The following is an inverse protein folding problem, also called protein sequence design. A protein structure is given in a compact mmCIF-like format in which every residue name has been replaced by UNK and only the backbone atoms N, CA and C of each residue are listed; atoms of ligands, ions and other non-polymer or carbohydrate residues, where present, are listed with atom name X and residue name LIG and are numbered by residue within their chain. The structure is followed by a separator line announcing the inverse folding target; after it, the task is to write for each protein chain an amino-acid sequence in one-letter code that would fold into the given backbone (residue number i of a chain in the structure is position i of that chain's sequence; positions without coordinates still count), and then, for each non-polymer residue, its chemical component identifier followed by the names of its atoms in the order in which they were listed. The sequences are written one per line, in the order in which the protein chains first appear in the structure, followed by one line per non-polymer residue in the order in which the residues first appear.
data_IF_231429240423
#
_entry.id   IF_231429240423
#
_cell.length_a   1.000
_cell.length_b   1.000
_cell.length_c   1.000
_cell.angle_alpha   90.00
_cell.angle_beta   90.00
_cell.angle_gamma   90.00
#
_symmetry.space_group_name_H-M   'P 1'
#
loop_
_entity.id
_entity.type
_entity.pdbx_description
1 polymer ?
#
# COMPACT_ATOMS: atom_id res chain seq x y z
N UNK A 1 7.94 13.26 -18.18
CA UNK A 1 6.30 12.92 -18.52
C UNK A 1 5.86 11.88 -18.82
N UNK A 2 5.19 10.86 -18.29
CA UNK A 2 5.18 9.41 -18.58
C UNK A 2 3.71 8.85 -17.74
N UNK A 3 2.88 9.65 -17.93
CA UNK A 3 1.33 9.00 -17.74
C UNK A 3 0.58 9.57 -19.16
N UNK A 4 0.81 8.58 -20.00
CA UNK A 4 -0.03 8.83 -20.72
C UNK A 4 -0.90 7.22 -21.81
N UNK A 5 -0.31 6.47 -21.19
CA UNK A 5 -0.86 4.85 -21.89
C UNK A 5 -1.40 3.70 -20.98
N UNK A 6 -1.70 4.45 -19.90
CA UNK A 6 -2.10 3.62 -18.79
C UNK A 6 -3.79 3.90 -17.87
N UNK A 7 -4.07 4.95 -18.35
CA UNK A 7 -5.52 5.66 -17.84
C UNK A 7 -6.75 4.83 -18.43
N UNK A 8 -7.07 4.30 -19.74
CA UNK A 8 -7.80 4.34 -20.30
C UNK A 8 -8.05 2.66 -20.16
N UNK A 9 -7.16 1.84 -19.91
CA UNK A 9 -7.03 0.14 -19.64
C UNK A 9 -7.79 -0.13 -18.48
N UNK A 10 -7.92 0.87 -17.76
CA UNK A 10 -8.18 0.35 -16.10
C UNK A 10 -9.43 0.46 -15.75
N UNK A 11 -10.54 1.32 -16.88
CA UNK A 11 -12.27 1.45 -16.25
C UNK A 11 -12.47 0.07 -17.13
N UNK A 12 -11.90 -0.72 -17.63
CA UNK A 12 -12.73 -2.24 -17.91
C UNK A 12 -12.09 -3.07 -17.67
N UNK A 13 -11.86 -3.00 -16.51
CA UNK A 13 -11.69 -4.33 -15.61
C UNK A 13 -12.82 -4.68 -14.69
N UNK A 14 -13.13 -5.67 -14.92
CA UNK A 14 -14.68 -6.73 -14.56
C UNK A 14 -14.17 -6.61 -12.99
N UNK A 15 -12.57 -7.09 -13.03
CA UNK A 15 -12.66 -7.34 -10.99
C UNK A 15 -12.39 -5.72 -10.23
N UNK A 16 -12.17 -4.60 -10.87
CA UNK A 16 -12.20 -3.24 -10.81
C UNK A 16 -13.57 -3.28 -9.52
N UNK A 17 -14.54 -3.33 -10.59
CA UNK A 17 -16.15 -3.08 -10.48
C UNK A 17 -16.63 -3.80 -9.35
N UNK A 18 -15.72 -4.99 -8.86
CA UNK A 18 -16.32 -5.82 -7.60
C UNK A 18 -15.67 -4.74 -6.45
N UNK A 19 -14.36 -4.65 -6.79
CA UNK A 19 -13.51 -3.64 -5.44
C UNK A 19 -14.37 -2.49 -5.41
N UNK A 20 -14.91 -2.09 -6.36
CA UNK A 20 -15.80 -0.90 -6.19
C UNK A 20 -16.85 -1.11 -4.61
N UNK A 21 -17.42 -2.13 -5.41
CA UNK A 21 -18.56 -2.12 -4.46
C UNK A 21 -18.25 -2.48 -2.85
N UNK A 22 -17.21 -3.60 -3.02
CA UNK A 22 -16.62 -3.42 -1.39
C UNK A 22 -16.47 -2.05 -0.70
N UNK A 23 -15.92 -1.38 -1.51
CA UNK A 23 -15.16 0.07 -0.89
C UNK A 23 -16.77 0.71 -0.38
N UNK A 24 -17.30 0.49 -1.00
CA UNK A 24 -19.17 1.46 -1.02
C UNK A 24 -19.42 0.74 0.12
N UNK A 25 -19.42 -0.79 0.24
CA UNK A 25 -20.06 -1.49 1.25
C UNK A 25 -19.90 -0.23 2.48
N UNK A 26 -20.64 -0.39 3.38
CA UNK A 26 -20.54 -0.23 4.94
C UNK A 26 -20.43 -1.28 5.87
N UNK A 27 -20.67 -2.67 5.61
CA UNK A 27 -20.37 -3.85 6.42
C UNK A 27 -19.46 -4.47 5.71
N UNK A 28 -18.22 -4.33 4.96
CA UNK A 28 -17.26 -4.61 4.50
C UNK A 28 -15.92 -4.72 5.63
N UNK A 29 -15.83 -6.14 5.68
CA UNK A 29 -14.76 -6.68 6.44
C UNK A 29 -13.21 -6.26 6.35
N UNK A 30 -12.50 -5.34 7.26
CA UNK A 30 -11.02 -5.55 7.13
C UNK A 30 -10.63 -6.00 6.34
N UNK A 31 -10.64 -7.20 6.06
CA UNK A 31 -10.10 -8.35 5.26
C UNK A 31 -10.42 -8.39 4.03
N UNK A 32 -11.79 -7.92 3.98
CA UNK A 32 -12.31 -7.99 2.25
C UNK A 32 -11.76 -6.14 1.91
N UNK A 33 -11.60 -4.96 2.78
CA UNK A 33 -11.11 -4.37 2.55
C UNK A 33 -9.38 -4.68 1.62
N UNK A 34 -9.28 -5.07 2.60
CA UNK A 34 -7.06 -5.37 2.50
C UNK A 34 -7.20 -6.22 0.78
N UNK A 35 -7.60 -7.25 0.96
CA UNK A 35 -8.14 -7.98 -0.58
C UNK A 35 -8.20 -6.88 -1.98
N UNK A 36 -9.09 -6.21 -1.73
CA UNK A 36 -10.05 -5.21 -2.62
C UNK A 36 -9.17 -4.24 -3.22
N UNK A 37 -8.10 -3.78 -1.79
CA UNK A 37 -6.89 -2.76 -1.90
C UNK A 37 -5.65 -3.41 -2.71
N UNK A 38 -5.58 -4.70 -2.01
CA UNK A 38 -4.44 -5.57 -2.91
C UNK A 38 -4.61 -5.79 -4.93
N UNK A 39 -5.91 -6.12 -5.00
CA UNK A 39 -6.33 -6.03 -5.99
C UNK A 39 -5.81 -5.04 -7.12
N UNK A 40 -6.84 -3.24 -6.65
CA UNK A 40 -5.68 -2.07 -7.16
C UNK A 40 -4.49 -2.05 -7.13
N UNK A 41 -4.06 -2.05 -6.29
CA UNK A 41 -2.55 -1.75 -6.18
C UNK A 41 -1.68 -2.92 -7.23
N UNK A 42 -2.11 -4.43 -7.71
CA UNK A 42 -1.99 -4.54 -8.73
C UNK A 42 -1.79 -4.78 -9.55
N UNK A 43 -3.32 -4.32 -10.08
CA UNK A 43 -3.87 -3.28 -10.97
C UNK A 43 -2.88 -2.55 -11.36
N UNK A 44 -2.85 -1.71 -10.71
CA UNK A 44 -2.07 0.01 -11.10
C UNK A 44 -0.34 -0.58 -10.87
N UNK A 45 -0.04 -1.42 -10.39
CA UNK A 45 1.54 -1.70 -10.41
C UNK A 45 2.03 -2.45 -11.72
N UNK A 46 1.27 -3.40 -12.41
CA UNK A 46 1.00 -4.57 -13.62
C UNK A 46 1.28 -3.45 -14.75
N UNK A 47 2.11 -3.21 -15.48
CA UNK A 47 2.86 -2.84 -16.60
C UNK A 47 2.47 -3.36 -18.11
N UNK A 48 2.25 -4.73 -17.54
CA UNK A 48 1.89 -5.89 -18.96
C UNK A 48 1.39 -6.91 -18.56
N UNK A 49 -0.13 -7.04 -19.35
CA UNK A 49 -0.97 -7.84 -19.33
C UNK A 49 -0.35 -9.41 -18.61
N UNK A 50 0.59 -9.85 -19.96
CA UNK A 50 2.00 -11.35 -19.48
C UNK A 50 2.34 -11.04 -17.92
N UNK A 51 2.41 -10.06 -17.31
CA UNK A 51 3.05 -10.56 -16.04
C UNK A 51 1.69 -11.47 -15.10
N UNK A 52 1.91 -12.59 -14.62
CA UNK A 52 1.11 -13.73 -14.19
C UNK A 52 1.65 -13.67 -12.69
N UNK A 53 2.05 -12.40 -12.12
CA UNK A 53 1.87 -12.26 -10.33
C UNK A 53 0.82 -12.07 -9.71
N UNK A 54 0.02 -12.63 -9.70
CA UNK A 54 -1.25 -12.26 -8.82
C UNK A 54 -0.82 -11.89 -6.98
N UNK A 55 0.91 -12.33 -6.75
CA UNK A 55 0.97 -12.05 -5.81
C UNK A 55 1.92 -10.88 -5.38
N UNK A 56 0.97 -9.89 -4.29
CA UNK A 56 2.16 -8.37 -4.16
C UNK A 56 3.08 -8.41 -4.04
N UNK A 57 3.71 -9.13 -2.58
CA UNK A 57 4.90 -9.48 -2.45
C UNK A 57 6.13 -9.60 -3.21
N UNK A 58 5.70 -10.84 -4.33
CA UNK A 58 6.32 -11.06 -5.62
C UNK A 58 6.56 -10.12 -6.31
N UNK A 59 5.26 -9.63 -6.61
CA UNK A 59 5.71 -8.26 -7.34
C UNK A 59 5.99 -7.09 -6.95
N UNK A 60 6.43 -6.65 -5.84
CA UNK A 60 7.01 -5.65 -5.15
C UNK A 60 8.76 -6.00 -5.23
N UNK A 61 9.19 -7.36 -5.36
CA UNK A 61 9.99 -7.72 -4.95
C UNK A 61 10.80 -7.71 -6.28
N UNK A 62 9.94 -7.94 -7.57
CA UNK A 62 10.52 -7.88 -8.75
C UNK A 62 10.70 -6.15 -9.56
N UNK A 63 9.82 -5.74 -8.49
CA UNK A 63 9.80 -3.86 -9.39
C UNK A 63 10.93 -3.37 -8.21
N UNK A 64 11.37 -3.93 -7.26
CA UNK A 64 12.77 -3.35 -5.93
C UNK A 64 13.87 -3.96 -7.19
N UNK A 65 14.05 -5.50 -7.72
CA UNK A 65 15.04 -5.54 -8.52
C UNK A 65 15.34 -5.00 -9.45
N UNK A 66 14.22 -5.17 -10.46
CA UNK A 66 14.11 -4.04 -11.57
C UNK A 66 14.80 -2.63 -11.73
N UNK A 67 14.76 -2.00 -10.15
CA UNK A 67 14.64 -0.66 -10.00
C UNK A 67 16.05 -0.59 -9.38
N UNK A 68 16.60 -1.44 -8.62
CA UNK A 68 18.67 -1.55 -8.30
C UNK A 68 19.20 -1.46 -9.60
N UNK A 69 18.72 -1.84 -10.99
CA UNK A 69 19.37 -2.21 -12.30
C UNK A 69 20.16 -0.60 -13.27
N UNK A 70 18.75 0.17 -12.35
CA UNK A 70 18.48 1.67 -12.99
C UNK A 70 19.35 2.77 -12.50
N UNK A 71 20.39 3.61 -13.12
CA UNK A 71 21.42 4.25 -12.67
C UNK A 71 20.79 5.95 -11.73
N UNK A 72 19.33 6.03 -12.12
CA UNK A 72 18.78 7.01 -11.44
C UNK A 72 17.51 6.13 -10.13
N UNK A 73 17.93 5.37 -9.38
CA UNK A 73 17.08 5.01 -8.37
C UNK A 73 16.41 5.97 -7.58
N UNK A 74 14.95 5.92 -7.88
CA UNK A 74 14.35 6.86 -6.87
C UNK A 74 13.36 5.69 -6.35
N UNK A 75 13.74 6.04 -4.71
CA UNK A 75 13.24 5.48 -3.82
C UNK A 75 11.55 5.62 -3.49
N UNK A 76 10.70 6.87 -4.30
CA UNK A 76 9.72 7.25 -3.89
C UNK A 76 8.97 6.11 -5.35
N UNK A 77 9.71 5.66 -6.10
CA UNK A 77 8.53 4.92 -6.95
C UNK A 77 8.53 3.14 -6.04
N UNK A 78 9.06 3.31 -5.42
CA UNK A 78 8.70 1.68 -4.92
C UNK A 78 7.09 1.39 -4.35
N UNK A 79 6.52 0.78 -4.48
CA UNK A 79 5.24 0.16 -4.12
C UNK A 79 5.23 0.23 -2.77
N UNK A 80 4.11 0.07 -2.09
CA UNK A 80 4.17 0.05 -0.69
C UNK A 80 4.04 -1.36 0.12
N UNK A 81 5.07 -1.04 0.68
CA UNK A 81 4.93 -2.84 1.45
C UNK A 81 3.42 -3.08 1.79
N UNK A 82 3.20 -4.74 2.12
CA UNK A 82 2.14 -5.22 2.28
C UNK A 82 1.22 -4.81 3.53
N UNK A 83 2.36 -4.41 4.38
CA UNK A 83 1.62 -4.18 5.53
C UNK A 83 0.79 -2.96 5.48
N UNK A 84 1.97 -1.48 4.76
CA UNK A 84 1.76 -0.48 4.40
C UNK A 84 0.50 -0.64 3.45
N UNK A 85 0.07 -1.12 2.12
CA UNK A 85 -1.23 -1.61 1.45
C UNK A 85 -2.07 -1.42 2.36
N UNK A 86 -1.94 -2.64 3.28
CA UNK A 86 -3.30 -2.91 4.26
C UNK A 86 -3.41 -1.57 5.19
N UNK A 87 -2.99 -0.76 5.64
CA UNK A 87 -3.15 0.19 6.53
C UNK A 87 -3.91 1.34 5.68
N UNK A 88 -3.21 1.45 4.39
CA UNK A 88 -3.71 2.29 3.51
C UNK A 88 -4.60 2.30 2.83
N UNK A 89 -5.30 0.72 2.16
CA UNK A 89 -6.43 0.40 2.34
C UNK A 89 -7.78 0.63 3.29
N UNK A 90 -7.44 0.65 3.99
CA UNK A 90 -8.44 0.82 5.01
C UNK A 90 -8.59 2.40 5.62
N UNK A 91 -7.36 3.26 5.61
CA UNK A 91 -7.85 4.55 5.50
C UNK A 91 -8.51 5.28 4.24
N UNK A 92 -8.37 4.77 2.92
CA UNK A 92 -8.79 4.99 1.66
C UNK A 92 -10.68 4.71 2.01
N UNK A 93 -11.12 3.25 2.54
CA UNK A 93 -12.15 2.87 2.56
C UNK A 93 -13.08 3.66 3.69
N UNK A 94 -12.35 4.09 4.88
CA UNK A 94 -12.98 5.18 5.60
C UNK A 94 -13.26 6.80 4.78
N UNK A 95 -12.28 7.19 4.24
CA UNK A 95 -12.61 8.47 3.71
C UNK A 95 -14.00 8.14 2.65
N UNK A 96 -13.96 6.96 1.33
CA UNK A 96 -14.97 7.10 0.92
C UNK A 96 -16.43 6.48 1.77
N UNK A 97 -16.10 6.22 2.99
CA UNK A 97 -17.78 5.85 3.74
C UNK A 97 -17.67 7.43 4.19
N UNK A 98 -17.03 8.18 4.90
CA UNK A 98 -17.57 9.31 5.37
C UNK A 98 -18.03 10.12 3.90
N UNK A 99 -17.40 10.15 2.85
CA UNK A 99 -18.00 11.35 1.64
C UNK A 99 -19.16 10.26 1.86
N UNK A 100 -19.18 8.93 1.75
CA UNK A 100 -20.99 8.37 1.56
C UNK A 100 -22.13 8.78 2.60
N UNK A 101 -21.83 9.86 3.38
CA UNK A 101 -22.22 10.12 4.28
C UNK A 101 -22.43 9.10 5.45
N UNK A 102 -21.46 8.01 5.58
CA UNK A 102 -21.71 7.44 6.95
C UNK A 102 -21.09 7.57 7.58
N UNK A 103 -21.20 7.37 9.17
CA UNK A 103 -20.40 7.90 10.37
C UNK A 103 -19.36 6.97 11.06
N UNK A 104 -18.12 7.09 10.34
CA UNK A 104 -17.43 5.92 11.14
C UNK A 104 -16.63 6.61 12.01
N UNK A 105 -15.68 5.91 12.94
CA UNK A 105 -15.07 6.32 13.99
C UNK A 105 -13.17 6.26 13.06
N UNK A 106 -12.60 7.37 13.09
CA UNK A 106 -10.90 7.25 12.79
C UNK A 106 -10.77 6.15 12.98
N UNK A 107 -10.57 6.31 14.45
CA UNK A 107 -9.87 5.48 15.48
C UNK A 107 -9.68 3.58 15.24
N UNK A 108 -10.87 3.41 14.59
CA UNK A 108 -11.00 2.26 14.53
C UNK A 108 -10.01 1.57 13.01
N UNK A 109 -10.08 2.69 12.27
CA UNK A 109 -9.53 2.34 10.56
C UNK A 109 -8.22 3.30 10.63
N UNK A 110 -7.12 2.58 11.26
CA UNK A 110 -5.97 3.00 10.82
C UNK A 110 -5.41 4.92 11.15
N UNK A 111 -6.11 5.26 12.06
CA UNK A 111 -6.09 6.59 12.41
C UNK A 111 -5.84 6.33 14.34
N UNK A 112 -4.32 6.79 14.74
CA UNK A 112 -4.24 7.14 16.09
C UNK A 112 -4.12 8.01 16.78
N UNK A 113 -4.88 8.94 17.55
CA UNK A 113 -4.66 9.86 18.45
C UNK A 113 -3.41 10.36 19.01
N UNK A 114 -2.74 11.42 18.94
CA UNK A 114 -1.51 11.91 20.07
C UNK A 114 -1.64 13.38 20.34
N UNK A 115 -1.15 13.47 21.38
CA UNK A 115 -1.46 15.24 21.94
C UNK A 115 -1.23 16.33 20.84
N UNK A 116 -1.14 16.11 20.02
CA UNK A 116 -1.32 17.09 18.68
C UNK A 116 -2.05 16.59 17.55
N UNK A 117 -3.20 15.76 17.99
CA UNK A 117 -4.03 15.36 17.27
C UNK A 117 -4.02 13.65 16.39
N UNK A 118 -4.84 13.49 15.09
CA UNK A 118 -5.12 12.52 14.67
C UNK A 118 -4.10 12.28 13.59
N UNK A 119 -3.15 11.14 13.62
CA UNK A 119 -2.08 10.51 13.12
C UNK A 119 -2.36 9.31 12.32
N UNK A 120 -2.11 9.62 10.43
CA UNK A 120 -2.47 7.73 10.22
C UNK A 120 -1.40 7.10 10.86
N UNK A 121 -1.75 5.38 11.01
CA UNK A 121 -0.91 4.56 11.01
C UNK A 121 0.07 3.96 9.92
N UNK A 122 1.07 4.50 9.48
CA UNK A 122 1.75 3.84 8.15
C UNK A 122 1.76 2.50 8.07
N UNK A 123 2.51 1.88 9.44
CA UNK A 123 2.29 0.56 9.67
C UNK A 123 3.04 0.32 11.14
N UNK A 124 2.30 -1.07 10.89
CA UNK A 124 2.29 -1.44 12.44
C UNK A 124 3.60 -2.39 12.43
N UNK A 125 4.49 -2.86 11.67
CA UNK A 125 5.10 -3.39 11.58
C UNK A 125 6.78 -2.96 12.13
N UNK A 126 7.94 -3.40 12.71
CA UNK A 126 9.03 -2.72 12.71
C UNK A 126 9.17 -2.24 11.89
N UNK A 127 10.43 -1.21 11.65
CA UNK A 127 10.96 -0.79 10.46
C UNK A 127 12.14 -1.84 9.79
N UNK A 128 12.72 -2.47 10.91
CA UNK A 128 13.78 -3.73 10.26
C UNK A 128 13.71 -4.88 11.25
N UNK A 129 13.95 -5.75 10.72
CA UNK A 129 14.33 -6.78 12.23
C UNK A 129 15.37 -6.30 13.07
N UNK A 130 15.23 -6.99 14.91
CA UNK A 130 15.84 -6.60 15.57
C UNK A 130 17.69 -6.37 15.26
N UNK A 131 17.73 -8.08 14.75
CA UNK A 131 19.03 -8.36 14.37
C UNK A 131 19.74 -7.06 13.18
N UNK A 132 19.69 -6.85 11.97
CA UNK A 132 19.65 -6.06 11.27
C UNK A 132 19.97 -4.46 12.06
N UNK A 133 18.70 -4.16 12.93
CA UNK A 133 19.64 -3.12 13.59
C UNK A 133 20.32 -3.17 14.51
N UNK A 134 20.58 -4.34 15.22
CA UNK A 134 22.15 -4.25 15.98
C UNK A 134 23.46 -4.24 15.32
N UNK A 135 23.47 -4.90 13.98
CA UNK A 135 24.56 -5.64 12.98
C UNK A 135 24.57 -3.43 12.79
N UNK A 136 23.73 -3.10 12.58
CA UNK A 136 23.84 -1.42 11.73
C UNK A 136 24.56 -0.83 12.51
N UNK A 137 24.00 -0.79 14.23
CA UNK A 137 24.27 0.35 15.28
C UNK A 137 25.46 -0.47 15.70
N UNK A 138 25.90 -1.47 15.83
CA UNK A 138 27.51 -2.13 16.05
C UNK A 138 28.31 -1.61 15.41
N UNK A 139 28.69 -0.74 13.92
CA UNK A 139 28.82 -0.17 13.36
C UNK A 139 29.81 0.80 13.46
N UNK A 140 28.40 1.75 14.25
CA UNK A 140 28.82 3.35 14.74
C UNK A 140 29.78 3.35 15.74
N UNK A 141 30.47 2.18 16.71
CA UNK A 141 31.11 2.59 17.82
C UNK A 141 32.79 2.33 17.50
N UNK A 142 33.02 1.98 16.19
CA UNK A 142 34.43 2.24 15.76
C UNK A 142 35.35 3.42 15.30
N UNK A 143 34.96 4.21 16.11
CA UNK A 143 36.14 5.38 16.09
C UNK A 143 36.46 6.06 17.27
N UNK A 144 37.94 5.52 17.65
CA UNK A 144 38.65 5.72 18.59
C UNK A 144 39.92 6.29 17.82
#
# INVERSE_FOLDING_TARGET
MFYDAGEEEIYQCSELQHVVNIFRDEKACPDEIDDAGHKVLIALYRRKKSEETRDWDSLIFKLFEKSLIKNNFNLEFLPLTTAAAHEHSLRAYLQIQLWSGFAKRSLDWCWKENKHGLFSVTTKKESAPPALLSMISLQVRKRV
#
